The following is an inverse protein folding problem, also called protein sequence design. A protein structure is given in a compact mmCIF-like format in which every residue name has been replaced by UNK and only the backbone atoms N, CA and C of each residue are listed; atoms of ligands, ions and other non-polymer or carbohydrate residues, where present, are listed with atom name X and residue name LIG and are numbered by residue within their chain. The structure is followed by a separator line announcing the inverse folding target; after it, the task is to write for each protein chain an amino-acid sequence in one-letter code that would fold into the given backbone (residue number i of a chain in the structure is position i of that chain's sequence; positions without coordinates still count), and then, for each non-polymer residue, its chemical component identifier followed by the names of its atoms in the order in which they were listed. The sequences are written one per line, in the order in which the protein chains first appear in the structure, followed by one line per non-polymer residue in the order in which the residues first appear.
data_IF_055694357909
#
_entry.id   IF_055694357909
#
_cell.length_a   1.000
_cell.length_b   1.000
_cell.length_c   1.000
_cell.angle_alpha   90.00
_cell.angle_beta   90.00
_cell.angle_gamma   90.00
#
_symmetry.space_group_name_H-M   'P 1'
#
loop_
_entity.id
_entity.type
_entity.pdbx_description
1 polymer ?
#
# COMPACT_ATOMS: atom_id res chain seq x y z
N UNK A 1 1.46 -6.00 -25.55
CA UNK A 1 2.88 -5.75 -24.82
C UNK A 1 3.72 -4.81 -24.25
N UNK A 2 4.72 -4.31 -23.29
CA UNK A 2 4.36 -3.23 -22.76
C UNK A 2 4.96 -2.42 -23.46
N UNK A 3 4.11 -1.29 -24.04
CA UNK A 3 4.07 0.11 -24.67
C UNK A 3 3.47 -0.05 -26.01
N UNK A 4 2.79 -1.15 -25.99
CA UNK A 4 1.82 -1.28 -27.62
C UNK A 4 0.37 -0.83 -26.84
N UNK A 5 -0.64 -0.50 -27.35
CA UNK A 5 -1.55 0.24 -27.19
C UNK A 5 -2.90 -0.92 -26.45
N UNK A 6 -3.81 -1.01 -26.05
CA UNK A 6 -4.66 -1.47 -25.41
C UNK A 6 -5.32 -2.69 -26.45
N UNK A 7 -5.32 -3.98 -26.47
CA UNK A 7 -6.02 -5.26 -28.04
C UNK A 7 -7.31 -4.30 -27.96
N UNK A 8 -7.64 -4.00 -29.18
CA UNK A 8 -8.56 -3.21 -29.95
C UNK A 8 -9.99 -4.79 -29.96
N UNK A 9 -9.80 -6.02 -29.67
CA UNK A 9 -10.30 -7.24 -29.48
C UNK A 9 -9.85 -7.96 -27.87
N UNK A 10 -9.52 -7.15 -27.13
CA UNK A 10 -9.60 -8.02 -25.73
C UNK A 10 -11.22 -8.07 -24.88
N UNK A 11 -11.23 -9.24 -24.74
CA UNK A 11 -12.16 -9.17 -24.12
C UNK A 11 -13.22 -8.66 -23.10
N UNK A 12 -14.42 -8.60 -22.59
CA UNK A 12 -14.75 -8.05 -21.35
C UNK A 12 -14.04 -9.03 -19.84
N UNK A 13 -14.24 -7.54 -19.66
CA UNK A 13 -13.28 -8.19 -17.92
C UNK A 13 -12.90 -7.46 -17.35
N UNK A 14 -11.87 -7.80 -16.00
CA UNK A 14 -11.11 -6.91 -15.57
C UNK A 14 -9.58 -7.00 -16.35
N UNK A 15 -8.67 -5.67 -16.23
CA UNK A 15 -7.68 -5.49 -16.51
C UNK A 15 -6.76 -5.43 -15.81
N UNK A 16 -5.97 -6.19 -15.40
CA UNK A 16 -5.57 -6.01 -13.98
C UNK A 16 -3.97 -5.02 -14.62
N UNK A 17 -3.60 -4.23 -13.88
CA UNK A 17 -2.42 -2.94 -14.25
C UNK A 17 -1.26 -4.26 -13.17
N UNK A 18 -0.60 -4.41 -13.94
CA UNK A 18 0.96 -5.65 -12.96
C UNK A 18 2.16 -4.25 -13.29
N UNK A 19 2.08 -3.38 -13.78
CA UNK A 19 3.38 -2.06 -14.08
C UNK A 19 3.29 -1.88 -12.60
N UNK A 20 4.63 -1.04 -12.64
CA UNK A 20 5.09 -0.59 -11.60
C UNK A 20 4.48 1.24 -11.56
N UNK A 21 4.09 2.11 -10.42
CA UNK A 21 3.44 3.10 -10.04
C UNK A 21 3.89 4.55 -10.86
N UNK A 22 4.91 3.84 -11.41
CA UNK A 22 6.03 5.58 -12.47
C UNK A 22 4.82 5.35 -13.90
N UNK A 23 4.26 4.01 -14.29
CA UNK A 23 3.70 3.77 -15.50
C UNK A 23 2.09 4.28 -15.51
N UNK A 24 1.51 4.11 -14.48
CA UNK A 24 0.19 4.07 -14.08
C UNK A 24 -0.62 5.33 -15.03
N UNK A 25 0.02 6.52 -14.92
CA UNK A 25 -0.60 7.35 -15.63
C UNK A 25 -0.80 6.89 -17.64
N UNK A 26 0.72 6.77 -17.58
CA UNK A 26 0.54 6.70 -19.18
C UNK A 26 -0.17 4.80 -19.32
N UNK A 27 -0.42 3.92 -18.73
CA UNK A 27 -1.41 3.07 -18.60
C UNK A 27 -2.60 3.59 -18.96
N UNK A 28 -2.98 4.59 -18.07
CA UNK A 28 -4.87 5.09 -18.08
C UNK A 28 -4.65 5.52 -19.35
N UNK A 29 -3.70 6.17 -19.45
CA UNK A 29 -3.67 7.22 -21.03
C UNK A 29 -4.11 6.11 -22.12
N UNK A 30 -3.45 5.37 -22.30
CA UNK A 30 -3.07 4.20 -23.33
C UNK A 30 -4.28 3.60 -23.12
N UNK A 31 -5.47 3.62 -22.33
CA UNK A 31 -6.60 2.49 -22.22
C UNK A 31 -8.00 2.98 -22.66
N UNK A 32 -8.57 2.58 -23.16
CA UNK A 32 -9.60 3.50 -24.03
C UNK A 32 -11.05 3.84 -22.63
N UNK A 33 -11.09 4.77 -23.49
CA UNK A 33 -12.10 5.75 -21.83
C UNK A 33 -13.25 4.76 -21.05
N UNK A 34 -13.67 3.86 -21.95
CA UNK A 34 -14.61 3.32 -21.19
C UNK A 34 -14.38 1.87 -21.26
N UNK A 35 -13.31 1.44 -21.10
CA UNK A 35 -12.55 0.42 -20.21
C UNK A 35 -11.91 1.06 -19.35
N UNK A 36 -11.91 2.32 -19.12
CA UNK A 36 -10.85 2.48 -17.71
C UNK A 36 -11.70 2.53 -16.47
N UNK A 37 -12.57 1.83 -16.16
CA UNK A 37 -13.62 0.99 -15.08
C UNK A 37 -13.46 0.05 -15.17
N UNK A 38 -12.34 -0.78 -16.12
CA UNK A 38 -11.72 -2.04 -16.04
C UNK A 38 -10.86 -2.33 -15.27
N UNK A 39 -9.77 -0.89 -15.26
CA UNK A 39 -8.57 -1.18 -14.45
C UNK A 39 -9.16 -1.65 -13.03
N UNK A 40 -7.70 -2.52 -12.46
CA UNK A 40 -8.01 -3.19 -11.20
C UNK A 40 -6.42 -2.64 -10.90
N UNK A 41 -6.21 -2.08 -9.91
CA UNK A 41 -4.81 -1.45 -9.40
C UNK A 41 -4.62 -2.03 -8.58
N UNK A 42 -3.18 -2.97 -8.73
CA UNK A 42 -2.61 -3.88 -7.56
C UNK A 42 -1.57 -3.47 -6.60
N UNK A 43 -0.96 -2.02 -7.36
CA UNK A 43 0.27 -1.26 -6.36
C UNK A 43 0.28 -1.13 -5.09
N UNK A 44 1.28 -0.97 -4.98
CA UNK A 44 1.85 -0.65 -3.22
C UNK A 44 1.75 0.67 -3.20
N UNK A 45 1.24 1.51 -1.91
CA UNK A 45 0.76 2.69 -1.08
C UNK A 45 0.01 3.74 -1.76
N UNK A 46 -0.05 5.23 -1.41
CA UNK A 46 -0.58 6.00 -1.70
C UNK A 46 -1.70 6.16 -3.16
N UNK A 47 -2.12 5.37 -3.92
CA UNK A 47 -2.67 5.75 -4.76
C UNK A 47 -3.99 6.45 -4.89
N UNK A 48 -4.98 6.47 -4.06
CA UNK A 48 -6.19 6.84 -4.23
C UNK A 48 -6.65 8.49 -4.51
N UNK A 49 -5.42 9.26 -4.38
CA UNK A 49 -5.53 10.57 -4.25
C UNK A 49 -5.16 11.26 -6.12
N UNK A 50 -4.01 9.82 -6.22
CA UNK A 50 -3.78 9.91 -7.85
C UNK A 50 -4.83 9.41 -8.92
N UNK A 51 -5.82 8.15 -8.59
CA UNK A 51 -6.54 7.81 -9.09
C UNK A 51 -7.73 8.75 -9.18
N UNK A 52 -8.48 9.10 -8.10
CA UNK A 52 -9.09 10.61 -8.64
C UNK A 52 -9.25 11.39 -9.19
N UNK A 53 -7.43 11.88 -9.35
CA UNK A 53 -7.46 12.64 -9.74
C UNK A 53 -7.01 12.34 -11.75
N UNK A 54 -6.77 11.34 -12.21
CA UNK A 54 -6.34 10.82 -13.34
C UNK A 54 -7.80 9.79 -13.78
N UNK A 55 -9.01 9.72 -13.33
CA UNK A 55 -9.69 9.24 -13.97
C UNK A 55 -10.98 10.24 -13.07
N UNK A 56 -10.79 11.25 -12.82
CA UNK A 56 -12.40 11.69 -11.88
C UNK A 56 -12.80 11.45 -10.18
N UNK A 57 -13.56 12.40 -9.96
CA UNK A 57 -14.30 11.65 -8.55
C UNK A 57 -15.17 10.56 -8.81
N UNK A 58 -14.92 9.46 -7.76
CA UNK A 58 -16.13 8.55 -7.79
C UNK A 58 -16.11 7.44 -8.96
N UNK A 59 -14.84 7.24 -9.72
CA UNK A 59 -14.87 6.50 -10.84
C UNK A 59 -14.64 5.18 -10.48
N UNK A 60 -15.45 4.13 -10.43
CA UNK A 60 -15.89 2.80 -9.92
C UNK A 60 -14.37 1.64 -10.01
N UNK A 61 -13.26 2.45 -10.04
CA UNK A 61 -12.30 1.65 -9.91
C UNK A 61 -11.88 0.70 -9.11
N UNK A 62 -11.18 0.27 -9.63
CA UNK A 62 -11.17 -1.48 -8.50
C UNK A 62 -9.76 -1.63 -7.77
N UNK A 63 -9.45 -1.38 -6.97
CA UNK A 63 -8.06 -1.02 -5.83
C UNK A 63 -8.03 -2.39 -5.21
N UNK A 64 -7.07 -3.29 -5.37
CA UNK A 64 -6.59 -4.40 -4.17
C UNK A 64 -5.28 -4.09 -3.82
N UNK A 65 -5.34 -4.51 -2.35
CA UNK A 65 -4.66 -4.66 -1.17
C UNK A 65 -4.37 -5.91 -1.11
N UNK A 66 -2.68 -5.96 -1.87
CA UNK A 66 -2.33 -7.36 -1.94
C UNK A 66 -1.44 -7.83 -0.99
N UNK A 67 -1.66 -8.62 -0.44
CA UNK A 67 -0.80 -9.29 0.97
C UNK A 67 0.12 -10.60 1.09
N UNK A 68 -0.32 -11.16 -0.38
CA UNK A 68 0.69 -12.30 -1.04
C UNK A 68 1.78 -11.90 -1.25
N UNK A 69 2.74 -12.86 -1.62
CA UNK A 69 4.24 -12.73 -2.01
C UNK A 69 4.49 -13.53 -3.34
N UNK A 70 4.89 -13.23 -4.31
CA UNK A 70 5.31 -14.51 -5.19
C UNK A 70 7.06 -14.33 -5.56
N UNK A 71 7.90 -15.14 -4.90
CA UNK A 71 9.29 -15.22 -4.77
C UNK A 71 9.83 -15.11 -6.30
N UNK A 72 9.32 -15.79 -7.31
CA UNK A 72 9.70 -15.58 -8.90
C UNK A 72 8.89 -16.59 -9.72
N UNK A 73 9.02 -15.82 -10.72
CA UNK A 73 8.24 -16.61 -12.19
C UNK A 73 7.99 -17.84 -11.92
N UNK A 74 6.61 -18.57 -12.29
CA UNK A 74 6.21 -20.17 -12.05
C UNK A 74 6.24 -20.60 -10.03
N UNK A 75 7.14 -19.88 -9.55
CA UNK A 75 6.26 -20.42 -7.87
C UNK A 75 4.84 -20.05 -7.54
N UNK A 76 4.12 -20.58 -6.62
CA UNK A 76 2.91 -20.74 -5.92
C UNK A 76 3.28 -19.18 -4.91
N UNK A 77 1.87 -18.40 -4.81
CA UNK A 77 2.20 -17.12 -4.24
C UNK A 77 1.94 -17.82 -2.69
N UNK A 78 2.79 -17.11 -1.80
CA UNK A 78 2.60 -17.38 -0.34
C UNK A 78 1.49 -15.90 0.14
N UNK A 79 0.19 -16.65 0.62
CA UNK A 79 -0.79 -16.07 1.49
C UNK A 79 -0.45 -15.33 2.04
N UNK A 80 -1.22 -14.11 2.86
CA UNK A 80 -0.35 -13.21 3.66
C UNK A 80 -1.55 -13.53 5.15
N UNK A 81 -1.94 -14.89 4.82
CA UNK A 81 -2.29 -15.35 6.09
C UNK A 81 -1.91 -15.58 7.35
N UNK A 82 -2.08 -15.11 8.58
CA UNK A 82 -1.05 -15.28 10.00
C UNK A 82 -1.79 -15.59 10.80
N UNK A 83 -1.37 -16.14 11.78
CA UNK A 83 -1.78 -16.34 13.88
C UNK A 83 -2.85 -15.35 14.04
N UNK A 84 -2.77 -14.16 13.64
CA UNK A 84 -3.60 -13.09 14.44
C UNK A 84 -4.54 -12.83 12.99
N UNK A 85 -4.44 -12.92 11.84
CA UNK A 85 -4.93 -12.55 10.24
C UNK A 85 -5.57 -14.41 9.52
N UNK A 86 -5.96 -14.99 10.24
CA UNK A 86 -6.26 -16.72 9.67
C UNK A 86 -7.23 -16.92 8.31
N UNK A 87 -7.97 -15.43 8.21
CA UNK A 87 -8.74 -15.10 6.91
C UNK A 87 -7.95 -14.30 6.05
N UNK A 88 -6.84 -14.11 6.21
CA UNK A 88 -5.89 -13.21 5.64
C UNK A 88 -6.25 -11.59 5.24
N UNK A 89 -5.18 -10.99 5.24
CA UNK A 89 -5.12 -9.36 4.86
C UNK A 89 -5.54 -8.71 3.45
N UNK A 90 -5.51 -9.60 2.62
CA UNK A 90 -5.73 -8.81 0.81
C UNK A 90 -7.58 -8.35 0.96
N UNK A 91 -7.40 -7.18 0.27
CA UNK A 91 -8.37 -7.13 0.16
C UNK A 91 -8.81 -6.21 -1.08
N UNK A 92 -10.08 -6.03 -0.95
CA UNK A 92 -10.47 -4.84 -2.34
C UNK A 92 -11.35 -4.19 -1.92
N UNK A 93 -11.75 -3.16 -2.53
CA UNK A 93 -12.58 -1.66 -2.14
C UNK A 93 -14.14 -2.75 -3.08
N UNK A 94 -15.20 -2.45 -2.49
CA UNK A 94 -16.24 -2.61 -2.29
C UNK A 94 -17.06 -1.95 -3.22
N UNK A 95 -16.51 -0.69 -3.61
CA UNK A 95 -17.12 0.00 -4.38
C UNK A 95 -16.33 0.04 -5.74
N UNK A 96 -15.76 -1.29 -6.30
CA UNK A 96 -14.97 -0.92 -7.40
C UNK A 96 -15.22 -2.46 -8.56
N UNK A 97 -15.72 -1.72 -9.54
CA UNK A 97 -16.76 -2.57 -10.48
C UNK A 97 -16.13 -4.18 -10.51
N UNK A 98 -15.03 -4.27 -10.64
CA UNK A 98 -14.60 -5.58 -10.34
C UNK A 98 -14.17 -6.64 -9.37
N UNK A 99 -14.37 -6.01 -8.04
CA UNK A 99 -14.50 -6.49 -6.33
C UNK A 99 -15.00 -7.59 -6.12
N UNK A 100 -15.75 -8.16 -6.33
CA UNK A 100 -16.92 -9.71 -6.64
C UNK A 100 -15.70 -10.43 -7.30
N UNK A 101 -14.89 -9.72 -8.39
CA UNK A 101 -14.48 -10.81 -9.60
C UNK A 101 -12.72 -11.30 -8.67
N UNK A 102 -12.00 -10.05 -8.55
CA UNK A 102 -11.18 -10.07 -7.91
C UNK A 102 -10.77 -11.00 -6.44
N UNK A 103 -12.18 -10.94 -5.57
CA UNK A 103 -12.15 -11.71 -4.12
C UNK A 103 -12.36 -13.50 -5.13
N UNK A 104 -13.05 -13.42 -5.73
CA UNK A 104 -13.79 -14.69 -6.15
C UNK A 104 -12.32 -15.21 -7.48
N UNK A 105 -11.67 -14.75 -7.88
CA UNK A 105 -10.32 -14.93 -8.70
C UNK A 105 -9.08 -15.56 -7.87
N UNK A 106 -8.96 -14.57 -6.76
CA UNK A 106 -8.21 -15.07 -5.57
C UNK A 106 -8.32 -16.29 -4.41
N UNK A 107 -9.61 -15.96 -4.13
CA UNK A 107 -9.94 -17.19 -2.85
C UNK A 107 -9.81 -18.67 -3.45
N UNK A 108 -10.44 -18.63 -5.31
CA UNK A 108 -10.38 -19.90 -5.86
C UNK A 108 -9.11 -20.56 -6.60
N UNK A 109 -7.79 -19.66 -6.12
CA UNK A 109 -6.45 -19.88 -6.80
C UNK A 109 -5.62 -19.72 -4.94
N UNK A 110 -6.74 -20.44 -3.71
CA UNK A 110 -6.36 -20.66 -2.85
C UNK A 110 -5.45 -19.41 -1.96
N UNK A 111 -5.69 -17.75 -2.28
CA UNK A 111 -5.85 -16.83 -2.27
C UNK A 111 -6.60 -16.51 -0.97
N UNK A 112 -6.58 -15.72 -0.15
CA UNK A 112 -7.23 -14.74 0.74
C UNK A 112 -7.28 -13.53 0.18
N UNK A 113 -8.82 -12.82 0.38
CA UNK A 113 -8.85 -11.48 -0.04
C UNK A 113 -10.52 -11.41 0.42
N UNK A 114 -10.79 -9.69 0.56
CA UNK A 114 -12.00 -9.56 1.58
C UNK A 114 -12.49 -8.78 0.60
N UNK A 115 -13.72 -8.16 0.27
CA UNK A 115 -14.50 -7.19 -0.15
C UNK A 115 -14.69 -6.12 1.29
N UNK A 116 -13.75 -5.38 0.62
CA UNK A 116 -14.59 -4.10 1.94
C UNK A 116 -15.12 -2.70 2.08
N UNK A 117 -16.42 -2.41 2.45
CA UNK A 117 -16.99 -1.14 2.16
C UNK A 117 -15.97 -0.03 3.55
N UNK A 118 -16.14 0.98 3.15
CA UNK A 118 -15.77 1.93 3.76
C UNK A 118 -16.55 1.95 4.70
N UNK A 119 -15.51 2.72 5.84
CA UNK A 119 -14.23 3.31 6.46
C UNK A 119 -13.44 2.21 6.38
N UNK A 120 -14.10 0.79 6.31
CA UNK A 120 -12.71 -0.32 6.66
C UNK A 120 -11.71 -0.84 5.38
N UNK A 121 -12.23 -0.03 4.11
CA UNK A 121 -11.28 -0.16 3.05
C UNK A 121 -10.20 0.27 3.60
N UNK A 122 -10.67 2.04 3.59
CA UNK A 122 -9.76 3.18 3.95
C UNK A 122 -8.69 3.12 5.01
N UNK A 123 -9.45 1.82 6.28
CA UNK A 123 -8.29 1.59 7.26
C UNK A 123 -7.23 0.43 6.57
N UNK A 124 -7.94 -0.81 6.11
CA UNK A 124 -7.03 -1.68 5.61
C UNK A 124 -6.06 -0.90 4.62
N UNK A 125 -5.95 0.17 3.85
CA UNK A 125 -5.47 1.00 2.89
C UNK A 125 -4.14 1.56 3.65
N UNK A 126 -4.16 2.61 4.46
CA UNK A 126 -3.46 2.93 5.61
C UNK A 126 -3.27 2.04 6.38
N UNK A 127 -3.23 1.04 6.64
CA UNK A 127 -2.89 0.12 7.41
C UNK A 127 -1.89 -0.72 6.74
N UNK A 128 -2.04 -0.88 5.29
CA UNK A 128 -0.61 -1.68 4.36
C UNK A 128 0.35 -0.45 4.38
N UNK A 129 -0.28 0.72 4.31
CA UNK A 129 0.95 1.70 3.67
C UNK A 129 1.92 1.95 4.83
N UNK A 130 1.42 2.37 6.49
CA UNK A 130 2.20 2.24 7.40
C UNK A 130 3.33 1.18 7.63
N UNK A 131 2.80 -0.28 7.19
CA UNK A 131 3.47 -1.50 7.02
C UNK A 131 4.71 -1.09 6.46
N UNK A 132 4.62 -0.21 5.19
CA UNK A 132 5.38 -0.19 4.03
C UNK A 132 6.45 0.71 4.66
N UNK A 133 6.00 1.67 4.93
CA UNK A 133 6.30 2.79 5.24
C UNK A 133 7.50 2.89 6.29
N UNK A 134 7.08 1.87 7.56
CA UNK A 134 7.51 2.05 8.36
C UNK A 134 9.05 0.44 8.37
N UNK A 135 8.73 -0.61 8.60
CA UNK A 135 9.17 -1.66 8.19
C UNK A 135 10.72 -1.14 7.22
N UNK A 136 10.32 -0.61 6.00
CA UNK A 136 11.14 -0.34 5.39
C UNK A 136 12.45 0.43 5.34
N UNK A 137 11.88 1.73 6.51
CA UNK A 137 12.37 3.10 7.10
C UNK A 137 13.37 2.54 7.80
N UNK A 138 13.25 1.74 9.04
CA UNK A 138 13.34 1.31 9.82
C UNK A 138 15.04 -0.03 9.37
N UNK A 139 14.53 -0.79 8.16
CA UNK A 139 15.71 -1.54 7.95
C UNK A 139 16.18 -0.49 7.38
N UNK A 140 16.37 0.43 6.64
CA UNK A 140 17.23 0.83 5.97
C UNK A 140 17.96 2.18 6.83
N UNK A 141 17.06 2.50 8.30
CA UNK A 141 18.20 2.93 8.94
C UNK A 141 19.25 1.96 9.99
N UNK A 142 18.45 0.56 9.81
CA UNK A 142 19.84 -0.18 10.51
C UNK A 142 20.52 -1.22 9.27
N UNK A 143 21.45 -0.33 8.37
CA UNK A 143 22.30 -0.84 7.37
C UNK A 143 21.77 -2.01 5.90
N UNK A 144 19.99 -1.53 6.10
CA UNK A 144 19.33 -2.45 4.93
C UNK A 144 19.28 -3.78 5.46
N UNK A 145 18.90 -4.22 6.33
CA UNK A 145 18.68 -5.38 7.17
C UNK A 145 17.40 -6.16 6.19
N UNK A 146 17.19 -7.58 6.66
CA UNK A 146 15.67 -7.96 5.83
C UNK A 146 14.68 -7.92 6.71
N UNK A 147 13.30 -7.81 6.25
CA UNK A 147 12.18 -7.48 7.00
C UNK A 147 11.90 -8.13 8.43
N UNK A 148 12.54 -9.76 8.63
CA UNK A 148 12.54 -10.58 9.57
C UNK A 148 13.38 -9.58 10.60
N UNK A 149 14.36 -9.20 9.91
CA UNK A 149 15.98 -8.85 11.38
C UNK A 149 15.42 -7.47 11.92
N UNK A 150 14.65 -6.18 11.13
CA UNK A 150 13.97 -5.40 11.29
C UNK A 150 12.73 -6.08 12.56
N UNK A 151 12.04 -7.41 11.80
CA UNK A 151 11.12 -7.33 12.93
C UNK A 151 11.47 -7.96 14.39
N UNK A 152 11.99 -8.99 14.62
CA UNK A 152 13.42 -9.49 15.42
C UNK A 152 14.06 -8.37 16.31
N UNK A 153 14.64 -7.60 15.93
CA UNK A 153 15.80 -7.20 16.44
C UNK A 153 15.08 -5.57 16.55
N UNK A 154 14.56 -4.74 15.74
CA UNK A 154 14.46 -3.22 16.03
C UNK A 154 12.47 -3.23 16.41
N UNK A 155 11.77 -4.30 16.54
CA UNK A 155 10.20 -4.15 17.04
C UNK A 155 9.99 -2.70 17.33
N UNK A 156 10.07 -2.82 18.37
CA UNK A 156 10.09 -1.52 19.57
C UNK A 156 10.05 -0.08 18.80
N UNK A 157 11.28 0.03 17.57
CA UNK A 157 11.15 1.22 16.66
C UNK A 157 10.18 1.67 15.60
N UNK A 158 9.79 -0.13 14.99
CA UNK A 158 8.34 0.15 14.29
C UNK A 158 7.67 0.42 15.06
N UNK A 159 7.01 -0.13 16.18
CA UNK A 159 5.90 0.05 16.86
C UNK A 159 5.58 1.51 17.39
N UNK A 160 6.75 2.06 17.47
CA UNK A 160 6.52 3.53 17.81
C UNK A 160 6.25 4.20 16.14
N UNK A 161 7.04 4.02 15.38
CA UNK A 161 6.92 4.72 14.18
C UNK A 161 5.66 4.30 13.75
N UNK A 162 5.40 3.21 13.96
CA UNK A 162 3.71 2.76 13.01
C UNK A 162 2.67 3.78 13.95
N UNK A 163 2.65 3.91 15.30
CA UNK A 163 2.25 4.42 16.43
C UNK A 163 1.50 5.93 15.97
N UNK A 164 3.03 6.78 15.82
CA UNK A 164 3.53 7.98 15.19
C UNK A 164 2.32 8.01 13.62
N UNK A 165 2.61 7.18 12.71
CA UNK A 165 1.99 7.41 11.40
C UNK A 165 0.51 7.42 11.71
N UNK A 166 -0.47 6.14 12.08
CA UNK A 166 -1.62 5.92 12.79
C UNK A 166 -2.15 7.32 13.24
N UNK A 167 -1.41 7.68 14.44
CA UNK A 167 -1.84 8.99 15.25
C UNK A 167 -2.41 10.23 14.17
N UNK A 168 -1.34 10.60 13.40
CA UNK A 168 -1.19 11.67 12.55
C UNK A 168 -2.15 11.48 10.91
N UNK A 169 -2.56 10.01 10.98
CA UNK A 169 -3.52 9.68 9.48
C UNK A 169 -5.07 9.53 10.43
N UNK A 170 -4.89 9.08 11.69
CA UNK A 170 -6.31 9.81 12.24
C UNK A 170 -6.86 10.93 12.38
N UNK A 171 -5.69 11.77 12.46
CA UNK A 171 -6.01 13.33 12.80
C UNK A 171 -6.14 13.71 11.35
N UNK A 172 -5.98 13.32 10.15
CA UNK A 172 -6.30 13.69 9.16
C UNK A 172 -7.73 12.96 8.63
N UNK A 173 -8.31 12.06 8.69
CA UNK A 173 -8.86 10.76 8.63
C UNK A 173 -9.73 10.21 9.67
N UNK A 174 -10.76 10.99 10.46
CA UNK A 174 -11.52 10.61 11.87
C UNK A 174 -12.18 9.30 11.47
N UNK A 175 -12.19 8.84 10.03
CA UNK A 175 -13.35 7.69 9.68
C UNK A 175 -12.49 6.47 10.24
N UNK A 176 -10.94 6.45 10.14
CA UNK A 176 -10.08 5.56 10.43
C UNK A 176 -9.42 5.54 12.07
N UNK A 177 -9.52 4.41 12.79
CA UNK A 177 -8.89 4.25 13.90
C UNK A 177 -8.38 3.17 14.52
N UNK A 178 -7.16 3.29 15.32
CA UNK A 178 -6.18 1.40 15.37
C UNK A 178 -6.67 1.68 17.07
N UNK A 179 -6.74 0.21 17.46
CA UNK A 179 -5.88 -0.46 18.66
C UNK A 179 -4.23 -0.26 18.45
N UNK A 180 -3.45 -0.24 18.86
CA UNK A 180 -1.94 0.35 18.78
C UNK A 180 -1.55 -0.86 19.00
N UNK A 181 -1.65 -1.64 19.94
CA UNK A 181 -1.16 -2.84 20.35
C UNK A 181 -1.46 -3.96 19.28
N UNK A 182 -2.83 -4.27 18.72
CA UNK A 182 -3.53 -5.28 17.97
C UNK A 182 -2.86 -4.35 16.70
N UNK A 183 -2.48 -3.30 16.19
CA UNK A 183 -2.21 -2.56 15.15
C UNK A 183 -1.00 -3.62 14.74
N UNK A 184 0.08 -2.78 15.77
CA UNK A 184 1.26 -3.43 15.82
C UNK A 184 1.56 -5.25 15.68
N UNK A 185 0.99 -5.62 16.45
CA UNK A 185 1.14 -7.41 16.70
C UNK A 185 0.58 -7.72 15.11
N UNK A 186 -0.41 -7.59 14.46
CA UNK A 186 -0.75 -7.77 13.55
C UNK A 186 0.11 -7.80 11.73
N UNK A 187 0.95 -6.37 11.90
CA UNK A 187 1.78 -5.98 10.96
C UNK A 187 3.13 -6.79 11.24
N UNK A 188 3.68 -7.33 12.61
CA UNK A 188 4.40 -7.67 12.87
C UNK A 188 4.34 -9.27 12.83
N UNK A 189 3.04 -10.03 12.78
CA UNK A 189 2.83 -11.38 12.19
C UNK A 189 2.34 -11.30 10.47
N UNK A 190 2.49 -10.29 9.92
CA UNK A 190 2.73 -10.17 8.16
C UNK A 190 3.89 -9.95 8.15
N UNK A 191 4.90 -9.27 8.98
CA UNK A 191 6.46 -9.08 8.50
C UNK A 191 7.19 -10.39 8.59
N UNK A 192 6.32 -11.36 9.98
CA UNK A 192 7.08 -12.61 9.79
C UNK A 192 6.91 -13.59 8.60
N UNK A 193 6.02 -13.29 7.97
CA UNK A 193 5.21 -14.67 6.86
C UNK A 193 6.36 -14.05 5.33
N UNK A 194 7.19 -12.71 5.41
CA UNK A 194 7.83 -12.29 4.34
C UNK A 194 8.97 -11.61 4.66
N UNK A 195 9.95 -12.44 5.57
CA UNK A 195 10.82 -12.33 6.70
C UNK A 195 12.22 -12.23 5.78
N UNK A 196 12.25 -12.76 4.69
CA UNK A 196 13.09 -12.90 3.63
C UNK A 196 13.79 -11.24 3.22
N UNK A 197 12.37 -10.74 2.38
CA UNK A 197 12.68 -9.94 1.63
C UNK A 197 13.59 -8.91 2.11
N UNK A 198 14.08 -7.82 1.06
CA UNK A 198 14.93 -6.92 1.89
C UNK A 198 14.28 -5.80 2.09
N UNK A 199 14.72 -4.82 2.87
CA UNK A 199 14.24 -3.49 3.31
C UNK A 199 14.90 -2.67 2.21
N UNK A 200 14.14 -1.52 1.76
CA UNK A 200 14.64 -0.57 0.68
C UNK A 200 13.58 0.67 0.79
N UNK A 201 13.93 1.86 1.09
CA UNK A 201 13.39 3.19 0.71
C UNK A 201 12.92 3.52 -0.83
N UNK A 202 11.88 3.01 -0.90
CA UNK A 202 11.29 3.29 -2.96
C UNK A 202 10.41 4.15 -2.68
N UNK A 203 10.12 4.39 -4.13
CA UNK A 203 8.96 5.33 -4.47
C UNK A 203 7.94 5.88 -3.37
N UNK A 204 8.82 6.68 -3.23
CA UNK A 204 8.56 7.68 -2.40
C UNK A 204 7.59 8.59 -1.83
N UNK A 205 7.13 8.94 -3.36
CA UNK A 205 5.45 9.53 -3.73
C UNK A 205 4.57 8.36 -3.01
N UNK A 206 4.66 7.25 -3.56
CA UNK A 206 3.43 6.50 -3.02
C UNK A 206 3.50 5.87 -1.76
N UNK A 207 4.87 5.72 -1.08
CA UNK A 207 5.13 4.78 0.21
C UNK A 207 5.46 5.76 1.46
N UNK A 208 5.85 7.04 1.40
CA UNK A 208 6.06 7.96 2.48
C UNK A 208 5.71 8.54 1.79
N UNK A 209 5.54 9.79 0.72
CA UNK A 209 4.75 11.14 0.31
C UNK A 209 3.94 11.40 1.00
N UNK A 210 2.58 10.51 1.29
CA UNK A 210 1.04 11.27 2.30
C UNK A 210 1.35 11.98 3.45
N UNK A 211 2.29 10.98 4.35
CA UNK A 211 2.82 10.95 5.75
C UNK A 211 3.74 12.42 5.66
N UNK A 212 4.46 12.10 4.54
CA UNK A 212 5.35 13.69 4.79
C UNK A 212 4.34 14.90 3.76
N UNK A 213 3.38 14.64 3.54
CA UNK A 213 2.87 15.52 2.89
C UNK A 213 2.10 15.87 4.43
N UNK A 214 1.65 15.41 5.05
CA UNK A 214 1.07 15.90 6.73
C UNK A 214 2.23 16.58 7.31
N UNK A 215 3.30 15.89 7.47
CA UNK A 215 4.41 17.11 8.11
C UNK A 215 4.72 18.24 7.34
N UNK A 216 4.59 18.42 6.41
CA UNK A 216 4.87 20.07 5.56
C UNK A 216 3.10 20.66 5.54
N UNK A 217 2.63 20.61 5.54
CA UNK A 217 1.14 20.99 6.07
C UNK A 217 0.94 21.92 7.60
N UNK A 218 1.41 20.37 8.35
CA UNK A 218 1.84 20.77 9.76
C UNK A 218 2.26 22.49 9.87
N UNK A 219 3.69 21.95 8.89
CA UNK A 219 4.76 23.06 9.37
C UNK A 219 4.27 24.49 8.78
N UNK A 220 4.31 23.91 7.56
CA UNK A 220 2.92 25.20 6.59
C UNK A 220 2.08 26.34 7.57
N UNK A 221 1.48 25.95 8.58
CA UNK A 221 0.61 25.76 9.64
C UNK A 221 1.26 26.73 10.91
N UNK A 222 2.52 26.38 11.24
CA UNK A 222 3.13 26.88 12.13
C UNK A 222 2.49 25.93 13.35
N UNK A 223 2.88 24.54 13.14
CA UNK A 223 2.87 23.36 14.14
C UNK A 223 3.65 22.79 13.94
N UNK A 224 3.79 22.18 15.36
CA UNK A 224 4.44 20.18 15.15
C UNK A 224 4.66 19.83 14.45
N UNK A 225 5.46 19.29 13.92
CA UNK A 225 5.49 18.19 12.69
C UNK A 225 5.03 16.39 13.45
N UNK A 226 3.52 16.48 12.67
CA UNK A 226 2.65 14.70 13.32
C UNK A 226 3.93 13.60 12.79
N UNK A 227 4.96 13.56 12.42
CA UNK A 227 5.54 12.62 11.85
C UNK A 227 7.05 12.98 12.03
N UNK A 228 7.30 13.49 13.29
CA UNK A 228 9.01 13.72 13.25
C UNK A 228 10.01 12.80 13.43
N UNK A 229 9.49 11.22 13.91
CA UNK A 229 10.69 10.22 13.54
C UNK A 229 10.55 9.85 12.20
N UNK A 230 9.70 9.38 11.42
CA UNK A 230 9.42 9.41 9.72
C UNK A 230 10.20 9.77 9.22
N UNK A 231 9.71 11.91 9.43
CA UNK A 231 10.51 13.01 8.40
C UNK A 231 12.13 13.25 8.92
N UNK A 232 12.45 12.43 9.88
CA UNK A 232 14.12 12.43 10.66
C UNK A 232 14.58 11.00 9.47
N UNK A 233 13.83 10.18 9.74
CA UNK A 233 14.10 8.96 9.06
C UNK A 233 14.72 9.02 7.86
N UNK A 234 13.81 9.30 7.14
CA UNK A 234 13.66 9.90 5.29
C UNK A 234 14.88 10.75 5.26
N UNK A 235 15.13 11.52 5.94
CA UNK A 235 16.20 12.47 5.74
C UNK A 235 17.59 11.93 6.00
N UNK A 236 17.98 10.91 6.86
CA UNK A 236 18.90 10.27 7.23
C UNK A 236 19.33 9.58 6.16
N UNK A 237 18.20 8.69 5.41
CA UNK A 237 18.81 8.20 4.76
C UNK A 237 18.70 8.73 3.45
N UNK A 238 18.67 9.93 3.45
CA UNK A 238 18.93 10.58 1.69
C UNK A 238 17.63 10.43 0.92
N UNK A 239 16.19 10.36 1.37
CA UNK A 239 15.43 9.70 0.65
C UNK A 239 13.65 10.96 0.51
N UNK A 240 14.10 11.59 0.85
CA UNK A 240 13.52 13.54 1.05
C UNK A 240 14.28 13.31 -0.57
N UNK A 241 12.74 14.60 -0.99
CA UNK A 241 13.10 14.70 -2.06
C UNK A 241 13.94 16.07 -2.09
N UNK A 242 14.52 16.57 -3.14
CA UNK A 242 15.16 17.78 -3.05
C UNK A 242 14.38 19.04 -2.90
N UNK A 243 14.66 19.58 -2.26
CA UNK A 243 13.75 20.94 -2.52
C UNK A 243 13.66 21.73 -4.17
N UNK A 244 13.14 21.75 -4.75
CA UNK A 244 12.72 21.94 -5.69
C UNK A 244 12.90 23.81 -5.79
#
# INVERSE_FOLDING_TARGET
GRGAPSPADAPPGPIYVCTRNDALKDVIAMTPQDRREDLVFIQNGTLLPFLEKELGPGAPVTVLLVYFAVAKKGEAPLDGKTDTDPDGLSAVNATGKWAKEVEWRLTTSNLACRTLAEPSFTQAYWEKNMWIAAYMLVGVLHGGCKVGEVESEHRQEVDNLIGELATAVTAAYPEVTWERGLLCDRLAAYARSVAHFPTAVKEFEWRNGAFYELSLKAKAAGRADPCPSHTEGLAKVGALPSEG
#
